data_IF_763691015149
#
_entry.id   IF_763691015149
#
_cell.length_a   1.000
_cell.length_b   1.000
_cell.length_c   1.000
_cell.angle_alpha   90.00
_cell.angle_beta   90.00
_cell.angle_gamma   90.00
#
_symmetry.space_group_name_H-M   'P 1'
#
loop_
_entity.id
_entity.type
_entity.pdbx_description
1 polymer ?
#
# COMPACT_ATOMS: atom_id res chain seq x y z
N UNK A 1 21.49 2.41 0.10
CA UNK A 1 20.43 3.01 0.71
C UNK A 1 21.02 4.02 1.68
N UNK A 2 22.20 4.53 2.21
CA UNK A 2 23.32 5.08 2.69
C UNK A 2 22.74 6.70 2.81
N UNK A 3 21.99 7.46 3.88
CA UNK A 3 22.10 8.79 3.44
C UNK A 3 20.21 9.00 2.88
N UNK A 4 19.46 8.11 2.57
CA UNK A 4 18.22 8.04 1.97
C UNK A 4 17.59 8.03 3.17
N UNK A 5 16.25 9.17 2.67
CA UNK A 5 14.92 8.52 4.23
C UNK A 5 13.98 7.99 3.40
N UNK A 6 13.20 7.07 4.10
CA UNK A 6 12.57 5.65 4.02
C UNK A 6 11.03 6.02 4.07
N UNK A 7 9.98 6.79 3.53
CA UNK A 7 8.50 6.58 4.57
C UNK A 7 8.02 5.48 4.34
N UNK A 8 7.27 4.29 5.15
CA UNK A 8 6.66 3.28 4.99
C UNK A 8 5.67 3.27 6.08
N UNK A 9 4.64 2.77 5.32
CA UNK A 9 3.14 2.40 6.07
C UNK A 9 3.09 0.69 6.09
N UNK A 10 2.54 0.58 7.43
CA UNK A 10 2.81 -1.33 7.53
C UNK A 10 3.90 -1.54 8.02
N UNK A 11 4.71 -1.06 8.56
CA UNK A 11 5.97 -1.36 9.01
C UNK A 11 6.47 -2.52 10.18
N UNK A 12 5.22 -2.51 10.71
CA UNK A 12 5.39 -3.36 12.40
C UNK A 12 4.98 -4.69 12.12
N UNK A 13 4.41 -5.44 10.83
CA UNK A 13 4.39 -6.64 11.10
C UNK A 13 4.60 -6.95 9.49
N UNK A 14 4.73 -8.05 9.28
CA UNK A 14 4.91 -9.07 7.67
C UNK A 14 6.06 -8.53 6.97
N UNK A 15 5.60 -8.31 5.61
CA UNK A 15 6.30 -8.32 4.26
C UNK A 15 7.00 -6.38 4.49
N UNK A 16 6.10 -5.59 5.36
CA UNK A 16 6.36 -4.37 5.34
C UNK A 16 7.70 -3.94 6.62
N UNK A 17 7.58 -4.81 7.86
CA UNK A 17 8.67 -4.61 8.62
C UNK A 17 9.68 -5.39 7.93
N UNK A 18 9.53 -6.73 7.37
CA UNK A 18 11.22 -7.42 6.58
C UNK A 18 11.59 -6.48 5.52
N UNK A 19 10.82 -5.52 4.62
CA UNK A 19 11.55 -4.24 3.56
C UNK A 19 12.29 -3.35 4.70
N UNK A 20 11.61 -2.71 5.98
CA UNK A 20 12.16 -1.55 6.39
C UNK A 20 13.49 -2.67 7.42
N UNK A 21 12.83 -3.46 7.93
CA UNK A 21 14.65 -4.25 8.50
C UNK A 21 15.95 -4.20 7.19
N UNK A 22 15.11 -4.54 6.15
CA UNK A 22 16.37 -4.76 4.64
C UNK A 22 16.97 -3.12 4.41
N UNK A 23 16.16 -2.27 4.38
CA UNK A 23 16.13 -0.84 3.80
C UNK A 23 17.10 -0.14 5.37
N UNK A 24 16.75 -0.60 6.13
CA UNK A 24 17.47 -0.02 7.53
C UNK A 24 19.15 -0.10 7.50
N UNK A 25 18.92 -1.75 7.33
CA UNK A 25 20.67 -2.43 7.59
C UNK A 25 20.86 -2.06 5.56
N UNK A 26 20.90 -1.54 4.98
CA UNK A 26 21.34 -0.69 3.78
C UNK A 26 21.80 0.67 3.97
N UNK A 27 21.56 1.07 5.53
CA UNK A 27 21.70 2.42 5.84
C UNK A 27 20.95 3.16 5.54
N UNK A 28 19.72 3.19 5.23
CA UNK A 28 18.44 3.75 4.95
C UNK A 28 17.91 4.62 6.45
N UNK A 29 17.41 5.92 6.44
CA UNK A 29 16.94 6.41 7.40
C UNK A 29 15.22 5.72 7.35
N UNK A 30 14.46 4.94 8.15
CA UNK A 30 13.33 4.65 7.89
C UNK A 30 12.13 5.58 8.82
N UNK A 31 11.25 5.73 8.06
CA UNK A 31 10.40 6.71 8.84
C UNK A 31 9.07 6.09 8.91
N UNK A 32 8.43 5.50 9.94
CA UNK A 32 7.63 4.42 10.03
C UNK A 32 6.19 5.47 10.25
N UNK A 33 4.74 5.10 9.25
CA UNK A 33 3.52 5.10 9.89
C UNK A 33 2.81 3.99 10.40
N UNK A 34 2.30 4.33 11.35
CA UNK A 34 1.75 3.24 12.33
C UNK A 34 0.83 3.70 13.26
N UNK A 35 -0.39 2.86 13.27
CA UNK A 35 -1.39 3.14 14.69
C UNK A 35 -1.30 2.90 15.57
N UNK A 36 -0.49 1.58 16.51
CA UNK A 36 -0.28 0.84 17.26
C UNK A 36 0.91 1.01 18.23
N UNK A 37 1.58 1.70 19.22
CA UNK A 37 2.12 2.81 19.73
C UNK A 37 3.26 1.31 20.34
N UNK A 38 2.66 0.21 20.85
CA UNK A 38 3.64 -0.94 21.67
C UNK A 38 4.51 -1.36 20.28
N UNK A 39 3.28 -1.85 19.12
CA UNK A 39 4.21 -2.47 17.84
C UNK A 39 5.14 -1.30 17.21
N UNK A 40 5.07 -0.01 17.07
CA UNK A 40 5.60 0.77 16.38
C UNK A 40 7.24 0.53 16.86
N UNK A 41 6.91 0.84 18.59
CA UNK A 41 8.25 1.12 19.87
C UNK A 41 9.14 -0.35 19.18
N UNK A 42 8.37 -1.75 19.36
CA UNK A 42 9.35 -2.89 18.75
C UNK A 42 9.85 -2.71 17.80
N UNK A 43 9.14 -2.19 16.18
CA UNK A 43 9.61 -2.07 15.30
C UNK A 43 10.76 -1.22 14.95
N UNK A 44 10.74 -0.32 15.53
CA UNK A 44 11.53 0.68 16.09
C UNK A 44 13.26 0.45 16.67
N UNK A 45 12.68 -0.44 17.62
CA UNK A 45 14.26 -1.40 18.56
C UNK A 45 15.01 -2.10 17.84
N UNK A 46 14.15 -2.94 16.92
CA UNK A 46 14.66 -3.55 15.70
C UNK A 46 15.33 -2.89 14.45
N UNK A 47 14.83 -2.05 14.09
CA UNK A 47 14.94 -0.95 13.19
C UNK A 47 16.72 -0.41 13.25
N UNK A 48 17.34 0.11 14.97
CA UNK A 48 18.00 0.66 15.91
C UNK A 48 18.97 -0.53 15.63
N UNK A 49 18.51 -1.62 16.03
CA UNK A 49 19.21 -2.98 16.10
C UNK A 49 19.97 -3.23 14.70
N UNK A 50 19.77 -3.23 13.77
CA UNK A 50 20.09 -3.10 12.28
C UNK A 50 20.95 -1.84 11.91
N UNK A 51 20.39 -0.85 12.51
CA UNK A 51 21.22 0.41 12.13
C UNK A 51 21.87 1.05 13.23
N UNK A 52 22.20 0.73 13.89
CA UNK A 52 22.42 2.20 15.63
C UNK A 52 22.90 3.24 15.12
N UNK A 53 23.40 3.60 13.80
CA UNK A 53 24.13 4.58 13.57
C UNK A 53 23.33 5.31 12.85
N UNK A 54 21.87 5.41 12.76
CA UNK A 54 21.02 6.18 11.86
C UNK A 54 19.69 6.01 12.93
N UNK A 55 19.17 7.62 13.07
CA UNK A 55 17.99 7.65 13.70
C UNK A 55 16.80 7.48 12.63
N UNK A 56 16.16 6.37 13.16
CA UNK A 56 14.56 5.96 12.57
C UNK A 56 14.03 6.83 13.34
N UNK A 57 12.55 7.03 12.79
CA UNK A 57 11.64 7.99 13.18
C UNK A 57 9.98 6.83 13.53
N UNK A 58 9.16 7.87 14.16
CA UNK A 58 8.09 7.38 13.91
C UNK A 58 6.83 8.31 14.01
N UNK A 59 5.77 7.79 13.09
CA UNK A 59 4.26 8.77 12.97
C UNK A 59 3.28 7.99 13.35
N UNK A 60 2.52 8.72 13.61
CA UNK A 60 1.27 7.76 14.53
C UNK A 60 -0.26 8.27 14.08
N UNK A 61 -0.71 7.61 13.42
CA UNK A 61 -1.64 7.77 12.40
C UNK A 61 -2.84 6.66 12.03
N UNK A 62 -3.82 6.47 12.11
CA UNK A 62 -4.59 5.81 11.64
C UNK A 62 -5.46 5.93 10.12
N UNK A 63 -4.49 5.52 9.56
CA UNK A 63 -4.73 5.18 8.09
C UNK A 63 -5.94 4.88 7.25
N UNK A 64 -7.06 4.54 8.32
CA UNK A 64 -8.58 4.77 8.06
C UNK A 64 -9.24 5.46 7.70
N UNK A 65 -8.26 6.71 8.47
CA UNK A 65 -9.42 8.09 8.61
C UNK A 65 -8.36 9.34 7.51
N UNK A 66 -9.59 9.98 6.90
CA UNK A 66 -8.77 11.08 5.83
C UNK A 66 -8.32 12.01 6.85
N UNK A 67 -8.57 12.68 7.88
CA UNK A 67 -8.22 13.32 8.74
C UNK A 67 -6.31 13.28 9.43
N UNK A 68 -6.40 12.01 9.64
CA UNK A 68 -4.97 11.67 10.05
C UNK A 68 -4.41 11.07 8.74
N UNK A 69 -4.77 10.53 7.84
CA UNK A 69 -3.71 10.80 6.75
C UNK A 69 -3.35 12.21 5.89
N UNK A 70 -4.21 13.24 6.14
CA UNK A 70 -3.45 14.44 6.02
C UNK A 70 -2.78 15.03 7.03
N UNK A 71 -2.86 15.18 8.32
CA UNK A 71 -2.56 15.60 9.34
C UNK A 71 -0.74 14.93 9.39
N UNK A 72 -0.68 13.90 9.23
CA UNK A 72 0.65 12.11 9.42
C UNK A 72 1.00 12.83 8.08
N UNK A 73 0.95 13.11 6.85
CA UNK A 73 1.44 13.65 5.74
C UNK A 73 2.07 14.85 5.96
N UNK A 74 1.27 15.65 6.59
CA UNK A 74 1.67 17.40 6.63
C UNK A 74 2.48 16.85 7.55
N UNK A 75 2.97 16.48 8.80
CA UNK A 75 3.70 16.59 9.38
C UNK A 75 4.89 15.62 9.35
N UNK A 76 5.32 15.18 8.46
CA UNK A 76 6.39 14.39 7.99
C UNK A 76 7.11 15.14 6.75
N UNK A 77 6.36 15.75 5.96
CA UNK A 77 6.41 17.26 5.41
C UNK A 77 7.08 18.17 5.67
N UNK A 78 6.86 18.43 6.77
CA UNK A 78 7.92 19.43 7.94
C UNK A 78 8.86 19.06 8.81
N UNK A 79 8.76 17.40 9.16
CA UNK A 79 9.34 17.04 9.58
C UNK A 79 11.00 16.58 8.94
N UNK A 80 10.49 16.04 7.74
CA UNK A 80 11.73 15.22 7.17
C UNK A 80 12.25 16.06 5.53
N UNK A 81 13.06 16.88 5.30
CA UNK A 81 13.62 17.76 4.73
C UNK A 81 13.88 16.99 3.39
N UNK A 82 14.04 15.20 3.57
CA UNK A 82 13.77 14.77 2.58
C UNK A 82 13.26 13.68 2.32
N UNK A 83 12.68 13.29 1.44
CA UNK A 83 12.06 11.48 1.05
C UNK A 83 12.53 10.91 -0.49
N UNK A 84 13.56 9.90 -0.03
CA UNK A 84 14.01 9.39 -1.18
C UNK A 84 12.83 8.22 -1.67
N UNK A 85 12.22 7.91 -0.91
CA UNK A 85 11.24 6.70 -1.11
C UNK A 85 9.98 6.98 -0.47
N UNK A 86 8.61 6.79 -0.76
CA UNK A 86 7.74 6.47 -0.03
C UNK A 86 7.39 5.22 -0.32
N UNK A 87 7.13 4.15 0.29
CA UNK A 87 6.13 2.63 0.50
C UNK A 87 4.79 2.84 0.96
N UNK A 88 3.99 2.86 0.21
CA UNK A 88 2.70 2.57 0.36
C UNK A 88 2.36 1.00 0.42
N UNK A 89 2.54 0.24 1.82
CA UNK A 89 2.16 -1.44 2.15
C UNK A 89 1.35 -1.16 3.16
N UNK A 90 0.62 -0.08 3.78
CA UNK A 90 -0.42 -0.80 4.55
C UNK A 90 -1.47 -1.31 3.84
N UNK A 91 -2.09 -2.25 4.58
CA UNK A 91 -3.59 -3.01 4.08
C UNK A 91 -4.26 -3.83 4.88
N UNK A 92 -5.67 -3.99 4.90
CA UNK A 92 -6.33 -5.17 5.51
C UNK A 92 -7.30 -5.24 4.42
N UNK A 93 -8.06 -6.70 4.84
CA UNK A 93 -9.18 -6.93 4.82
C UNK A 93 -10.54 -7.00 5.28
N UNK A 94 -11.58 -6.71 5.30
CA UNK A 94 -12.68 -6.57 6.16
C UNK A 94 -13.83 -7.56 5.93
N UNK A 95 -14.28 -8.47 6.53
CA UNK A 95 -15.62 -9.31 6.13
C UNK A 95 -16.62 -8.94 5.58
N UNK A 96 -17.23 -7.78 6.29
CA UNK A 96 -18.04 -7.03 6.51
C UNK A 96 -18.45 -5.69 5.95
N UNK A 97 -18.94 -4.96 5.51
CA UNK A 97 -19.14 -3.42 5.10
C UNK A 97 -18.89 -2.55 6.11
N UNK A 98 -17.95 -1.46 6.67
CA UNK A 98 -17.99 -0.94 7.56
C UNK A 98 -17.46 0.80 7.01
N UNK A 99 -18.24 1.60 6.94
CA UNK A 99 -17.77 2.78 6.88
C UNK A 99 -16.97 3.31 7.74
N UNK A 100 -16.07 4.38 7.67
CA UNK A 100 -15.40 5.36 8.26
C UNK A 100 -16.29 6.65 8.47
N UNK A 101 -15.78 7.22 9.97
CA UNK A 101 -16.28 8.65 9.63
C UNK A 101 -17.02 9.94 8.74
N UNK A 102 -16.03 9.77 7.67
CA UNK A 102 -15.88 10.26 6.52
C UNK A 102 -16.73 9.74 5.23
N UNK A 103 -17.62 8.40 5.62
CA UNK A 103 -18.04 8.23 4.94
C UNK A 103 -17.75 7.02 3.81
N UNK A 104 -16.04 6.64 4.06
CA UNK A 104 -15.47 5.84 3.25
C UNK A 104 -15.63 3.91 3.37
N UNK A 105 -16.06 3.73 2.46
CA UNK A 105 -15.76 2.08 2.58
C UNK A 105 -14.32 1.54 3.31
N UNK A 106 -14.01 0.98 4.25
CA UNK A 106 -13.34 0.64 5.20
C UNK A 106 -12.03 0.14 5.20
N UNK A 107 -12.15 -0.87 3.73
CA UNK A 107 -11.01 -1.02 3.00
C UNK A 107 -10.39 -0.61 1.88
N UNK A 108 -11.40 0.19 0.79
CA UNK A 108 -11.12 1.27 0.51
C UNK A 108 -10.33 2.40 0.88
N UNK A 109 -10.46 2.79 2.51
CA UNK A 109 -9.96 4.20 2.51
C UNK A 109 -8.62 3.21 3.23
N UNK A 110 -8.41 2.60 3.61
CA UNK A 110 -7.06 1.86 4.20
C UNK A 110 -6.17 1.68 3.16
N UNK A 111 -6.73 1.06 1.83
CA UNK A 111 -6.23 0.20 0.73
C UNK A 111 -5.65 1.28 -0.09
N UNK A 112 -6.34 2.14 -0.40
CA UNK A 112 -6.44 3.00 -1.99
C UNK A 112 -6.21 4.41 -1.03
N UNK A 113 -7.29 4.98 -0.68
CA UNK A 113 -7.07 5.97 -0.03
C UNK A 113 -6.26 6.92 0.90
N UNK A 114 -5.82 5.93 1.71
CA UNK A 114 -4.37 6.39 2.56
C UNK A 114 -3.05 6.28 1.68
N UNK A 115 -3.15 5.55 0.16
CA UNK A 115 -1.74 5.80 -0.58
C UNK A 115 -2.16 7.25 -1.24
N UNK A 116 -3.37 7.43 -1.79
CA UNK A 116 -3.34 8.86 -2.31
C UNK A 116 -3.21 9.86 -1.88
N UNK A 117 -3.72 9.76 -0.60
CA UNK A 117 -3.61 11.27 0.25
C UNK A 117 -2.23 11.08 1.00
N UNK A 118 -1.45 10.62 1.36
CA UNK A 118 -0.12 9.97 1.60
C UNK A 118 0.50 10.80 0.16
N UNK A 119 0.52 10.06 -0.71
CA UNK A 119 1.35 9.86 -1.54
C UNK A 119 0.88 12.05 -1.82
N UNK A 120 -0.35 12.56 -2.36
CA UNK A 120 -0.18 13.80 -2.65
C UNK A 120 -0.20 14.79 -1.50
N UNK A 121 0.33 14.14 -0.23
CA UNK A 121 0.08 15.13 1.04
C UNK A 121 1.91 15.27 0.51
N UNK A 122 3.01 14.20 0.48
CA UNK A 122 4.08 14.18 0.35
C UNK A 122 4.60 14.57 -1.17
N UNK A 123 4.08 14.76 -2.17
CA UNK A 123 4.43 15.28 -3.57
C UNK A 123 5.68 15.68 -3.60
N UNK A 124 5.41 17.00 -3.11
CA UNK A 124 6.08 18.22 -3.04
C UNK A 124 7.58 17.63 -2.32
N UNK A 125 7.04 16.99 -1.54
CA UNK A 125 8.75 16.86 -1.21
C UNK A 125 9.41 15.75 -1.80
N UNK A 126 9.34 14.82 -2.14
CA UNK A 126 9.37 13.33 -3.14
C UNK A 126 10.00 14.43 -4.65
N UNK A 127 8.91 15.15 -5.18
CA UNK A 127 9.73 16.24 -6.14
C UNK A 127 11.36 17.01 -5.99
N UNK A 128 11.06 17.48 -4.54
CA UNK A 128 12.10 18.20 -4.37
C UNK A 128 13.35 17.02 -3.51
N UNK A 129 13.72 16.22 -3.90
CA UNK A 129 14.01 15.07 -3.31
C UNK A 129 14.42 14.33 -4.61
N UNK A 130 13.90 14.33 -5.65
CA UNK A 130 14.29 13.83 -7.22
C UNK A 130 15.82 13.45 -6.92
N UNK A 131 16.15 12.27 -7.12
CA UNK A 131 15.52 11.20 -7.83
C UNK A 131 14.97 10.38 -6.64
N UNK A 132 13.36 10.28 -6.51
CA UNK A 132 12.89 9.72 -5.58
C UNK A 132 11.27 8.79 -6.12
N UNK A 133 11.05 7.87 -5.14
CA UNK A 133 10.48 6.15 -5.86
C UNK A 133 9.43 6.40 -4.54
N UNK A 134 8.06 6.02 -5.22
CA UNK A 134 6.96 5.74 -4.83
C UNK A 134 6.28 4.14 -4.97
N UNK A 135 6.19 3.57 -4.10
CA UNK A 135 6.13 2.00 -4.47
C UNK A 135 4.93 1.50 -3.87
N UNK A 136 4.13 1.08 -4.47
CA UNK A 136 2.59 0.35 -3.99
C UNK A 136 2.42 -0.47 -3.73
N UNK A 137 2.07 -1.64 -2.88
CA UNK A 137 1.63 -2.80 -2.61
C UNK A 137 0.09 -3.52 -2.96
N UNK A 138 0.06 -3.67 -3.95
CA UNK A 138 -1.28 -4.23 -4.81
C UNK A 138 -0.94 -5.71 -4.13
N UNK A 139 -1.79 -6.80 -5.05
CA UNK A 139 -2.02 -8.19 -4.61
C UNK A 139 -2.27 -8.79 -6.31
N UNK A 140 -2.22 -10.16 -6.21
CA UNK A 140 -3.04 -11.02 -7.07
C UNK A 140 -4.06 -10.53 -7.33
N UNK A 141 -5.05 -10.32 -6.35
CA UNK A 141 -6.54 -10.24 -5.94
C UNK A 141 -7.15 -9.23 -6.58
N UNK A 142 -6.24 -8.36 -7.43
CA UNK A 142 -7.23 -7.37 -8.12
C UNK A 142 -7.53 -8.10 -9.37
N UNK A 143 -7.55 -8.82 -10.17
CA UNK A 143 -7.62 -9.98 -10.74
C UNK A 143 -9.55 -9.88 -10.56
N UNK A 144 -9.90 -10.64 -9.45
CA UNK A 144 -11.22 -10.34 -8.91
C UNK A 144 -12.22 -9.62 -8.61
N UNK A 145 -11.94 -7.91 -8.78
CA UNK A 145 -11.69 -7.01 -8.29
C UNK A 145 -12.27 -6.17 -9.25
N UNK A 146 -13.42 -6.27 -10.11
CA UNK A 146 -14.25 -5.94 -11.13
C UNK A 146 -14.31 -4.25 -10.20
N UNK A 147 -13.94 -2.98 -11.21
CA UNK A 147 -14.11 -1.55 -10.05
C UNK A 147 -15.52 -1.14 -10.99
N UNK A 148 -16.51 -0.78 -10.08
CA UNK A 148 -17.52 0.06 -10.43
C UNK A 148 -16.93 1.44 -9.60
N UNK A 149 -17.27 2.52 -10.45
CA UNK A 149 -16.70 4.07 -10.17
C UNK A 149 -18.31 4.40 -9.39
N UNK A 150 -19.22 4.03 -9.42
CA UNK A 150 -20.76 4.30 -8.93
C UNK A 150 -20.85 3.47 -7.44
N UNK A 151 -19.99 2.90 -7.35
CA UNK A 151 -19.86 2.25 -6.07
C UNK A 151 -18.75 1.76 -5.84
N UNK A 152 -18.09 2.97 -5.40
CA UNK A 152 -16.64 2.74 -5.06
C UNK A 152 -16.74 2.51 -2.95
N UNK A 153 -17.79 2.56 -2.57
CA UNK A 153 -18.07 2.33 -1.15
C UNK A 153 -18.51 0.65 -1.42
N UNK A 154 -18.80 0.58 -2.28
CA UNK A 154 -18.72 -1.56 -2.21
C UNK A 154 -20.18 -1.82 -1.31
N UNK A 155 -21.09 -0.58 -1.68
CA UNK A 155 -22.55 -0.84 -1.42
C UNK A 155 -23.33 -2.54 -2.38
N UNK A 156 -23.02 -2.27 -3.52
CA UNK A 156 -24.01 -3.48 -3.85
C UNK A 156 -23.25 -5.14 -4.13
N UNK A 157 -21.68 -4.94 -3.61
CA UNK A 157 -21.44 -6.38 -3.10
C UNK A 157 -21.41 -7.18 -2.19
N UNK A 158 -21.95 -5.63 -1.01
CA UNK A 158 -21.97 -6.62 -0.10
C UNK A 158 -23.58 -6.70 0.59
N UNK A 159 -24.55 -6.28 -0.46
CA UNK A 159 -25.62 -6.30 -0.80
C UNK A 159 -26.24 -7.77 -1.33
N UNK A 160 -25.24 -7.83 -2.13
CA UNK A 160 -25.56 -8.94 -3.22
C UNK A 160 -25.29 -10.60 -2.24
N UNK A 161 -26.31 -11.44 -2.16
CA UNK A 161 -26.46 -12.92 -1.55
C UNK A 161 -25.90 -14.01 -2.52
N UNK A 162 -25.33 -13.33 -3.72
CA UNK A 162 -25.02 -14.68 -4.78
C UNK A 162 -23.98 -15.49 -3.95
N UNK A 163 -24.62 -16.56 -4.11
CA UNK A 163 -24.21 -17.62 -2.91
C UNK A 163 -22.81 -18.78 -3.78
N UNK A 164 -23.06 -18.68 -5.05
CA UNK A 164 -21.76 -19.14 -6.30
C UNK A 164 -20.76 -17.82 -5.93
N UNK A 165 -20.82 -16.83 -5.78
CA UNK A 165 -19.64 -16.16 -6.00
C UNK A 165 -18.84 -16.18 -4.45
N UNK A 166 -19.46 -16.24 -3.63
CA UNK A 166 -19.43 -16.57 -2.52
C UNK A 166 -18.27 -17.73 -2.23
N UNK A 167 -18.64 -18.91 -3.08
CA UNK A 167 -18.07 -19.94 -2.72
C UNK A 167 -16.78 -19.91 -4.03
N UNK A 168 -16.79 -18.99 -5.02
CA UNK A 168 -15.72 -18.98 -5.26
C UNK A 168 -14.63 -18.03 -5.09
N UNK A 169 -14.92 -16.96 -4.19
CA UNK A 169 -14.43 -15.70 -4.29
C UNK A 169 -13.69 -15.64 -2.71
N UNK A 170 -14.79 -16.75 -2.02
CA UNK A 170 -14.24 -16.53 -0.06
C UNK A 170 -15.33 -15.53 0.22
N UNK A 171 -16.42 -15.01 -0.60
CA UNK A 171 -17.34 -13.96 0.22
C UNK A 171 -16.77 -12.17 -0.34
N UNK A 172 -17.78 -11.33 -0.14
CA UNK A 172 -18.09 -10.15 -0.60
C UNK A 172 -16.27 -9.44 -0.08
N UNK A 173 -16.17 -9.64 1.04
CA UNK A 173 -14.84 -9.11 1.94
C UNK A 173 -13.79 -9.03 1.00
N UNK A 174 -13.12 -10.49 0.21
CA UNK A 174 -12.57 -10.86 -0.68
C UNK A 174 -12.22 -9.56 -1.83
N UNK A 175 -13.65 -10.25 -2.34
CA UNK A 175 -13.85 -9.34 -3.98
C UNK A 175 -13.80 -7.26 -3.77
N UNK A 176 -14.07 -7.01 -2.74
CA UNK A 176 -14.02 -5.30 -2.09
C UNK A 176 -12.39 -4.92 -1.91
N UNK A 177 -11.61 -5.69 -1.24
CA UNK A 177 -10.14 -6.18 -1.12
C UNK A 177 -9.68 -6.15 -2.52
N UNK A 178 -10.13 -7.11 -3.45
CA UNK A 178 -9.57 -7.09 -5.10
C UNK A 178 -9.86 -5.83 -5.58
N UNK A 179 -11.03 -5.14 -5.42
CA UNK A 179 -11.15 -3.67 -5.73
C UNK A 179 -10.43 -2.62 -5.29
N UNK A 180 -9.75 -2.71 -4.27
CA UNK A 180 -8.81 -1.66 -3.49
C UNK A 180 -7.53 -2.34 -3.94
N UNK A 181 -7.80 -3.13 -4.46
CA UNK A 181 -6.15 -3.94 -4.69
C UNK A 181 -5.66 -3.51 -6.45
N UNK A 182 -6.61 -3.45 -6.95
CA UNK A 182 -7.08 -2.69 -8.48
C UNK A 182 -6.84 -1.48 -8.71
N UNK A 183 -7.59 -0.74 -7.46
CA UNK A 183 -7.17 1.09 -7.77
C UNK A 183 -5.81 1.00 -7.04
N UNK A 184 -5.10 0.43 -6.49
CA UNK A 184 -3.58 0.54 -6.64
C UNK A 184 -2.60 0.63 -7.69
N UNK A 185 -2.93 -0.36 -8.68
CA UNK A 185 -2.85 -0.49 -9.76
C UNK A 185 -2.61 0.82 -10.55
N UNK A 186 -4.09 1.02 -10.93
CA UNK A 186 -4.73 2.03 -11.58
C UNK A 186 -4.07 3.91 -11.64
N UNK A 187 -3.66 3.80 -9.82
CA UNK A 187 -3.70 4.92 -9.30
C UNK A 187 -2.02 4.79 -9.45
N UNK A 188 -1.56 3.87 -9.97
CA UNK A 188 0.42 3.36 -9.46
C UNK A 188 0.25 4.55 -11.35
N UNK A 189 -0.53 4.21 -12.00
CA UNK A 189 0.06 4.09 -13.74
C UNK A 189 -0.57 5.66 -14.00
N UNK A 190 -1.66 6.28 -13.23
CA UNK A 190 -1.83 7.74 -13.19
C UNK A 190 -0.92 8.43 -12.65
N UNK A 191 -0.51 8.22 -11.24
CA UNK A 191 0.30 9.11 -10.67
C UNK A 191 1.87 8.67 -11.17
N UNK A 192 2.87 7.92 -12.06
CA UNK A 192 3.57 7.92 -13.09
C UNK A 192 3.42 8.70 -14.22
N UNK A 193 2.42 9.00 -15.02
CA UNK A 193 2.03 9.65 -15.83
C UNK A 193 1.91 11.20 -15.33
N UNK A 194 1.20 11.56 -14.09
CA UNK A 194 1.22 12.91 -13.68
C UNK A 194 2.96 13.40 -12.84
N UNK A 195 3.70 12.24 -12.76
CA UNK A 195 4.79 12.44 -12.49
C UNK A 195 6.39 12.59 -13.34
N UNK A 196 5.57 12.65 -14.54
CA UNK A 196 6.73 12.44 -15.50
C UNK A 196 7.14 13.76 -15.57
N UNK A 197 8.88 14.09 -16.07
CA UNK A 197 9.54 14.94 -15.66
C UNK A 197 10.43 15.55 -14.50
N UNK A 198 9.16 15.08 -13.31
CA UNK A 198 10.02 15.25 -12.10
C UNK A 198 11.43 14.24 -11.32
N UNK A 199 11.38 13.85 -12.15
CA UNK A 199 11.99 12.35 -11.39
C UNK A 199 11.94 12.13 -10.60
N UNK A 200 10.53 11.38 -10.41
CA UNK A 200 10.19 11.07 -9.59
C UNK A 200 9.52 9.79 -10.22
N UNK A 201 9.71 7.98 -9.50
CA UNK A 201 9.13 7.10 -10.34
C UNK A 201 7.85 6.54 -9.41
N UNK A 202 7.27 5.99 -10.33
CA UNK A 202 5.94 5.43 -9.03
C UNK A 202 5.80 3.65 -9.83
N UNK A 203 6.05 3.06 -9.26
CA UNK A 203 5.50 1.31 -9.20
C UNK A 203 4.94 0.68 -8.23
N UNK A 204 4.34 -0.60 -8.62
CA UNK A 204 3.71 -1.43 -7.74
C UNK A 204 4.10 -2.56 -8.49
N UNK A 205 3.32 -3.47 -6.90
CA UNK A 205 3.78 -5.12 -6.79
C UNK A 205 2.58 -5.46 -6.55
N UNK A 206 2.61 -7.03 -6.73
CA UNK A 206 1.84 -8.37 -5.71
C UNK A 206 3.14 -8.86 -5.47
N UNK A 207 3.11 -9.09 -4.08
CA UNK A 207 4.43 -9.77 -3.22
C UNK A 207 3.86 -11.39 -3.49
N UNK A 208 3.10 -11.90 -3.93
CA UNK A 208 3.03 -13.42 -3.98
C UNK A 208 1.81 -13.63 -2.88
N UNK A 209 1.62 -14.61 -2.65
CA UNK A 209 0.60 -15.07 -1.39
C UNK A 209 1.58 -15.71 -0.10
N UNK A 210 1.50 -14.60 0.37
CA UNK A 210 2.44 -14.73 2.02
C UNK A 210 1.48 -15.12 3.09
N UNK A 211 2.61 -15.64 4.29
CA UNK A 211 1.94 -15.93 5.26
C UNK A 211 2.24 -14.71 6.09
N UNK A 212 1.16 -13.83 6.14
CA UNK A 212 1.04 -13.15 7.47
C UNK A 212 0.17 -12.88 7.91
N UNK A 213 -0.23 -11.92 8.84
CA UNK A 213 -1.52 -12.01 9.87
C UNK A 213 -2.66 -11.40 9.27
N UNK A 214 -2.92 -11.17 7.79
CA UNK A 214 -3.09 -11.08 6.91
C UNK A 214 -5.08 -11.80 7.29
N UNK A 215 -6.39 -11.71 7.64
CA UNK A 215 -6.97 -12.02 7.58
C UNK A 215 -7.23 -13.00 8.91
N UNK A 216 -6.29 -12.28 10.03
CA UNK A 216 -6.56 -13.05 10.87
C UNK A 216 -7.96 -12.17 11.96
N UNK A 217 -8.52 -11.25 11.62
CA UNK A 217 -9.65 -10.07 11.59
C UNK A 217 -11.04 -10.75 10.95
N UNK A 218 -10.58 -11.90 10.43
CA UNK A 218 -11.84 -12.28 9.41
C UNK A 218 -12.57 -13.30 10.40
N UNK A 219 -12.58 -13.92 11.37
CA UNK A 219 -13.44 -14.91 12.26
C UNK A 219 -14.00 -15.72 11.89
N UNK A 220 -14.34 -17.21 12.17
CA UNK A 220 -14.90 -17.88 11.57
C UNK A 220 -14.44 -19.49 10.63
N UNK A 221 -14.82 -20.19 10.65
CA UNK A 221 -14.44 -21.23 9.33
C UNK A 221 -13.64 -21.02 8.59
N UNK A 222 -13.36 -20.25 8.10
CA UNK A 222 -12.69 -19.31 6.85
C UNK A 222 -11.06 -19.44 7.59
N UNK A 223 -10.93 -19.20 8.61
CA UNK A 223 -9.31 -19.56 9.83
C UNK A 223 -8.49 -20.14 9.54
N UNK A 224 -9.67 -21.72 9.69
CA UNK A 224 -9.05 -23.26 9.45
C UNK A 224 -8.36 -23.57 8.15
N UNK A 225 -9.52 -23.04 6.72
CA UNK A 225 -8.90 -23.11 5.53
C UNK A 225 -7.41 -22.32 4.72
N UNK A 226 -7.76 -21.01 5.76
CA UNK A 226 -6.49 -20.18 5.61
C UNK A 226 -5.08 -21.36 6.22
N UNK A 227 -5.15 -21.95 7.36
CA UNK A 227 -4.38 -22.59 8.35
C UNK A 227 -3.68 -23.22 7.24
N UNK A 228 -4.13 -24.51 6.77
CA UNK A 228 -3.70 -25.10 5.45
C UNK A 228 -2.80 -24.39 4.29
N UNK A 229 -3.18 -22.95 3.79
CA UNK A 229 -2.87 -22.73 2.89
C UNK A 229 -1.82 -21.64 3.11
N UNK A 230 -1.50 -21.25 4.22
CA UNK A 230 -0.30 -20.77 4.83
C UNK A 230 0.70 -21.75 5.06
N UNK A 231 0.77 -23.15 4.91
CA UNK A 231 1.77 -24.17 4.76
C UNK A 231 2.53 -24.19 3.20
N UNK A 232 1.75 -23.46 2.23
CA UNK A 232 2.17 -23.14 1.12
C UNK A 232 2.29 -21.51 0.48
N UNK A 233 2.24 -20.60 1.54
CA UNK A 233 2.15 -19.33 1.65
C UNK A 233 3.63 -18.99 1.70
N UNK A 234 4.07 -17.84 0.87
CA UNK A 234 5.78 -17.18 0.75
C UNK A 234 5.83 -17.04 2.04
N UNK A 235 7.01 -17.22 2.94
CA UNK A 235 7.14 -16.41 3.91
C UNK A 235 7.46 -15.08 3.47
N UNK A 236 7.76 -13.99 5.09
CA UNK A 236 7.70 -13.12 4.80
C UNK A 236 9.02 -11.94 4.43
N UNK A 237 10.23 -12.97 4.69
CA UNK A 237 11.62 -12.39 3.84
C UNK A 237 11.06 -12.02 2.18
N UNK A 238 10.57 -13.67 1.71
CA UNK A 238 10.43 -13.83 0.19
C UNK A 238 9.53 -12.62 -0.45
N UNK A 239 8.31 -12.44 0.48
CA UNK A 239 7.08 -11.29 0.30
C UNK A 239 7.89 -9.90 0.20
N UNK A 240 8.67 -9.51 0.66
CA UNK A 240 9.27 -8.24 0.59
C UNK A 240 10.68 -8.14 -0.24
N UNK A 241 10.87 -9.14 -1.05
CA UNK A 241 12.08 -9.16 -1.55
C UNK A 241 11.84 -8.24 -3.08
N UNK A 242 10.31 -8.07 -3.40
CA UNK A 242 10.25 -7.15 -4.72
C UNK A 242 9.78 -5.94 -4.05
N UNK A 243 9.45 -5.57 -3.16
CA UNK A 243 9.42 -4.32 -2.30
C UNK A 243 11.02 -3.68 -1.66
N UNK A 244 11.65 -4.53 -1.21
CA UNK A 244 13.09 -4.00 -0.90
C UNK A 244 13.64 -3.51 -2.01
N UNK A 245 13.83 -4.54 -3.18
CA UNK A 245 13.88 -4.47 -4.92
C UNK A 245 13.72 -2.80 -5.84
N UNK A 246 12.31 -2.79 -5.47
CA UNK A 246 11.56 -1.67 -6.35
C UNK A 246 12.17 -0.26 -5.47
N UNK A 247 12.35 -0.26 -4.25
CA UNK A 247 12.75 0.96 -3.24
C UNK A 247 14.40 1.01 -3.64
N UNK A 248 15.12 0.30 -3.19
CA UNK A 248 16.32 0.34 -3.67
C UNK A 248 17.64 -0.04 -4.88
N UNK A 249 17.08 -0.94 -5.98
CA UNK A 249 17.83 -1.46 -6.93
C UNK A 249 18.10 -0.34 -7.77
N UNK A 250 18.93 -0.26 -8.28
CA UNK A 250 19.37 0.66 -9.58
C UNK A 250 18.73 0.32 -10.51
N UNK A 251 18.52 -1.05 -11.36
CA UNK A 251 18.15 -1.45 -12.46
C UNK A 251 16.39 -0.95 -12.63
N UNK A 252 15.72 -0.34 -11.57
CA UNK A 252 14.48 -0.15 -11.68
C UNK A 252 14.62 1.57 -11.73
N UNK A 253 15.48 2.24 -11.75
CA UNK A 253 15.83 3.73 -10.71
C UNK A 253 15.10 4.59 -11.75
N UNK A 254 14.74 4.04 -13.01
CA UNK A 254 14.11 4.94 -14.51
C UNK A 254 12.63 3.86 -14.40
N UNK A 255 12.19 2.90 -14.18
CA UNK A 255 11.39 2.52 -14.45
C UNK A 255 9.97 2.95 -13.76
N UNK A 256 8.78 3.39 -14.42
CA UNK A 256 7.93 4.32 -13.63
C UNK A 256 6.04 3.44 -14.49
N UNK A 257 5.38 3.56 -13.56
CA UNK A 257 3.99 3.09 -14.17
C UNK A 257 4.22 1.38 -14.37
N UNK A 258 5.11 0.87 -14.09
CA UNK A 258 4.77 -1.24 -13.91
C UNK A 258 4.80 -1.47 -12.76
N UNK A 259 4.40 -2.98 -13.06
CA UNK A 259 3.71 -4.02 -12.14
C UNK A 259 4.74 -4.80 -12.25
N UNK A 260 4.69 -5.11 -10.50
CA UNK A 260 5.99 -6.66 -10.05
C UNK A 260 5.30 -7.62 -9.83
N UNK A 261 6.18 -8.97 -10.55
CA UNK A 261 6.34 -9.77 -9.46
C UNK A 261 7.69 -10.40 -9.17
N UNK A 262 7.98 -10.55 -8.09
CA UNK A 262 9.43 -11.31 -8.02
C UNK A 262 10.38 -10.99 -8.69
N UNK A 263 10.39 -9.70 -8.54
CA UNK A 263 11.56 -8.66 -9.02
C UNK A 263 11.39 -8.05 -10.37
N UNK A 264 9.97 -9.22 -11.14
CA UNK A 264 10.57 -8.46 -12.90
C UNK A 264 8.97 -8.20 -12.88
N UNK A 265 9.18 -7.26 -14.00
CA UNK A 265 7.83 -6.82 -14.66
C UNK A 265 6.67 -7.24 -15.24
N UNK A 266 5.51 -7.77 -14.79
CA UNK A 266 4.51 -8.71 -15.37
C UNK A 266 3.01 -7.89 -15.78
N UNK A 267 2.60 -8.09 -16.72
CA UNK A 267 0.93 -7.58 -17.34
C UNK A 267 0.17 -7.54 -16.14
N UNK A 268 -0.65 -6.60 -15.52
CA UNK A 268 -2.04 -6.62 -15.06
C UNK A 268 -3.19 -7.22 -15.53
N UNK A 269 -4.19 -7.56 -15.05
CA UNK A 269 -5.29 -7.44 -15.92
C UNK A 269 -6.19 -6.06 -16.78
N UNK A 270 -6.53 -6.67 -17.65
CA UNK A 270 -6.59 -5.48 -18.70
C UNK A 270 -7.35 -4.72 -18.22
N UNK A 271 -8.40 -4.71 -17.32
CA UNK A 271 -8.79 -3.61 -16.44
C UNK A 271 -7.98 -2.87 -15.56
N UNK A 272 -6.57 -3.43 -15.09
CA UNK A 272 -5.82 -2.57 -14.20
C UNK A 272 -5.04 -1.63 -15.59
N UNK A 273 -5.05 -2.03 -16.79
CA UNK A 273 -4.51 -1.08 -17.78
C UNK A 273 -5.49 0.05 -18.72
N UNK A 274 -6.25 0.02 -18.05
CA UNK A 274 -7.48 1.27 -18.85
C UNK A 274 -7.45 2.54 -18.19
N UNK A 275 -6.65 3.44 -18.91
CA UNK A 275 -5.91 4.50 -18.89
C UNK A 275 -7.42 5.67 -18.18
N UNK A 276 -8.51 5.21 -18.84
CA UNK A 276 -9.28 6.19 -19.01
C UNK A 276 -10.15 5.92 -17.15
N UNK A 277 -10.52 4.56 -16.84
CA UNK A 277 -10.92 4.65 -15.49
C UNK A 277 -9.24 4.86 -14.64
N UNK A 278 -8.05 4.92 -14.87
CA UNK A 278 -6.97 5.73 -13.84
C UNK A 278 -7.38 6.75 -13.77
N UNK A 279 -7.61 7.82 -14.71
CA UNK A 279 -8.09 9.55 -14.83
C UNK A 279 -9.19 9.13 -13.95
N UNK A 280 -10.42 8.82 -13.86
CA UNK A 280 -11.87 8.82 -13.36
C UNK A 280 -11.70 8.64 -12.05
N UNK A 281 -10.26 7.98 -11.37
CA UNK A 281 -10.26 7.22 -10.02
C UNK A 281 -9.55 7.82 -9.32
N UNK A 282 -8.88 8.57 -9.99
CA UNK A 282 -7.59 9.54 -9.67
C UNK A 282 -8.72 11.02 -8.93
N UNK A 283 -9.55 11.61 -10.16
CA UNK A 283 -10.51 12.38 -9.79
C UNK A 283 -11.26 11.99 -8.83
N UNK A 284 -12.28 11.10 -8.62
CA UNK A 284 -13.08 10.91 -7.34
C UNK A 284 -12.16 10.10 -6.52
N UNK A 285 -11.13 10.12 -6.22
CA UNK A 285 -10.31 9.86 -5.06
C UNK A 285 -9.79 11.26 -4.81
N UNK A 286 -9.26 12.45 -5.39
CA UNK A 286 -9.50 14.07 -5.10
C UNK A 286 -10.31 14.64 -4.51
N UNK A 287 -11.85 14.16 -5.36
CA UNK A 287 -13.16 14.99 -4.66
C UNK A 287 -13.28 14.19 -3.28
N UNK A 288 -13.24 12.82 -2.93
CA UNK A 288 -13.09 12.03 -1.93
C UNK A 288 -12.11 12.75 -1.20
N UNK A 289 -11.18 12.82 -1.16
CA UNK A 289 -10.23 13.44 0.03
C UNK A 289 -10.56 14.66 0.17
N UNK A 290 -10.69 15.80 -0.54
CA UNK A 290 -11.37 17.17 -0.88
C UNK A 290 -9.80 17.82 -0.51
N UNK A 291 -9.09 17.01 -1.60
CA UNK A 291 -7.93 17.76 -2.62
C UNK A 291 -8.61 18.58 -3.68
N UNK A 292 -7.44 19.94 -3.59
CA UNK A 292 -7.39 20.32 -5.36
C UNK A 292 -6.53 19.15 -6.12
N UNK A 293 -6.65 19.20 -7.36
CA UNK A 293 -5.83 18.68 -8.74
C UNK A 293 -4.98 19.40 -8.93
#
# INVERSE_FOLDING_TARGET
MKGKVVVITGATSGIGQVAAENLAGMGARIVQIARDRGRAQEALKRLSERAPEVAHGIFYADLSRLSDMKRVASEIAQAEPRIDVLINNAGAMFSSRQLTEEGLERTFALNHMSYFVLTHGLRDRLVASAPARVVNTSSDAHQVGALDLNDLQSAEVFRSRNFLQWLRYGGPGFKVYGRSKLCNILFTRELARRLAGTGVTANCLHPGFVATRFGDQSGGLISSVIGIAKRFALSPQQGAETLTYLASSPEVASVTGVYFHKCRPIAPSPEAQDDATARRLWEESTRLAGLKN
#
